data_IF_854313175982
#
_entry.id   IF_854313175982
#
_cell.length_a   1.000
_cell.length_b   1.000
_cell.length_c   1.000
_cell.angle_alpha   90.00
_cell.angle_beta   90.00
_cell.angle_gamma   90.00
#
_symmetry.space_group_name_H-M   'P 1'
#
loop_
_entity.id
_entity.type
_entity.pdbx_description
1 polymer ?
#
# COMPACT_ATOMS: atom_id res chain seq x y z
N UNK A 1 -13.40 -0.70 26.43
CA UNK A 1 -13.06 -1.13 26.08
C UNK A 1 -12.84 -1.30 24.78
N UNK A 2 -11.72 -0.58 23.89
CA UNK A 2 -11.16 -0.45 22.23
C UNK A 2 -10.90 -2.04 21.95
N UNK A 3 -11.83 -2.23 20.99
CA UNK A 3 -11.11 -3.84 20.49
C UNK A 3 -11.37 -3.28 19.10
N UNK A 4 -10.24 -3.83 18.32
CA UNK A 4 -10.07 -3.58 17.27
C UNK A 4 -10.98 -4.48 16.87
N UNK A 5 -11.89 -4.44 15.33
CA UNK A 5 -12.74 -5.39 14.96
C UNK A 5 -11.61 -6.00 14.32
N UNK A 6 -12.13 -8.03 14.91
CA UNK A 6 -11.60 -8.72 14.01
C UNK A 6 -12.63 -9.11 13.06
N UNK A 7 -12.44 -8.20 11.61
CA UNK A 7 -12.92 -8.23 11.08
C UNK A 7 -12.02 -9.17 9.75
N UNK A 8 -13.06 -10.32 9.35
CA UNK A 8 -12.40 -11.64 8.65
C UNK A 8 -12.28 -11.12 6.86
N UNK A 9 -11.41 -11.28 7.06
CA UNK A 9 -10.69 -10.93 5.44
C UNK A 9 -11.55 -11.49 4.75
N UNK A 10 -11.72 -10.68 3.57
CA UNK A 10 -12.27 -11.56 2.24
C UNK A 10 -11.81 -12.18 1.52
N UNK A 11 -11.59 -13.50 1.11
CA UNK A 11 -10.60 -13.62 0.23
C UNK A 11 -11.12 -13.23 -1.43
N UNK A 12 -9.90 -12.37 -1.63
CA UNK A 12 -10.12 -12.06 -2.78
C UNK A 12 -9.65 -13.52 -4.15
N UNK A 13 -10.37 -13.77 -4.93
CA UNK A 13 -10.58 -15.63 -5.42
C UNK A 13 -8.88 -15.56 -6.15
N UNK A 14 -8.58 -16.46 -5.81
CA UNK A 14 -7.17 -16.54 -6.87
C UNK A 14 -7.80 -17.00 -8.71
N UNK A 15 -6.75 -16.41 -9.00
CA UNK A 15 -7.02 -16.47 -10.54
C UNK A 15 -7.72 -15.84 -11.00
N UNK A 16 -8.63 -14.38 -10.07
CA UNK A 16 -9.14 -13.23 -10.68
C UNK A 16 -8.30 -12.03 -11.13
N UNK A 17 -8.66 -11.71 -12.10
CA UNK A 17 -7.71 -10.37 -12.62
C UNK A 17 -7.73 -9.41 -11.68
N UNK A 18 -6.15 -8.49 -11.45
CA UNK A 18 -6.29 -7.96 -10.65
C UNK A 18 -7.00 -6.54 -11.11
N UNK A 19 -7.98 -5.69 -10.31
CA UNK A 19 -8.31 -4.47 -10.81
C UNK A 19 -7.25 -3.50 -10.76
N UNK A 20 -7.60 -2.55 -12.19
CA UNK A 20 -7.36 -1.58 -12.10
C UNK A 20 -7.07 -0.71 -11.44
N UNK A 21 -6.03 0.02 -11.22
CA UNK A 21 -5.77 1.39 -10.18
C UNK A 21 -5.19 2.69 -11.33
N UNK A 22 -5.43 3.66 -10.93
CA UNK A 22 -4.53 5.49 -11.12
C UNK A 22 -4.94 6.02 -9.74
N UNK A 23 -3.72 5.71 -9.12
CA UNK A 23 -3.87 7.06 -7.92
C UNK A 23 -2.34 7.67 -7.66
N UNK A 24 -2.48 8.60 -6.81
CA UNK A 24 -1.37 9.47 -6.52
C UNK A 24 -0.33 8.76 -5.59
N UNK A 25 0.59 8.99 -5.71
CA UNK A 25 2.12 8.96 -4.94
C UNK A 25 2.40 9.83 -3.92
N UNK A 26 2.01 10.00 -2.99
CA UNK A 26 2.03 10.35 -1.77
C UNK A 26 3.74 11.21 -1.76
N UNK A 27 4.83 10.09 -2.04
CA UNK A 27 6.18 10.80 -2.31
C UNK A 27 6.70 11.95 -3.10
N UNK A 28 6.04 11.83 -4.56
CA UNK A 28 6.35 12.44 -5.45
C UNK A 28 5.22 13.24 -6.20
N UNK A 29 3.62 13.27 -5.72
CA UNK A 29 2.79 13.38 -6.36
C UNK A 29 2.54 12.82 -7.79
N UNK A 30 3.04 11.88 -8.20
CA UNK A 30 2.49 11.45 -9.94
C UNK A 30 1.71 10.24 -9.76
N UNK A 31 0.72 10.48 -10.63
CA UNK A 31 -0.04 9.21 -11.06
C UNK A 31 0.29 8.44 -11.28
N UNK A 32 0.08 7.15 -10.68
CA UNK A 32 0.47 5.87 -10.73
C UNK A 32 -0.27 4.80 -11.09
N UNK A 33 -0.23 4.26 -12.05
CA UNK A 33 -1.47 3.13 -12.69
C UNK A 33 -0.75 1.66 -12.41
N UNK A 34 -1.69 0.77 -12.46
CA UNK A 34 -1.27 -0.74 -12.49
C UNK A 34 -0.40 -1.09 -13.63
N UNK A 35 -0.68 -0.41 -14.75
CA UNK A 35 -0.13 -1.00 -15.74
C UNK A 35 1.77 -0.59 -15.65
N UNK A 36 1.80 0.53 -14.70
CA UNK A 36 3.15 1.21 -14.44
C UNK A 36 3.99 0.33 -13.94
N UNK A 37 3.65 0.14 -13.09
CA UNK A 37 4.03 -0.88 -11.81
C UNK A 37 4.04 -2.51 -11.97
N UNK A 38 3.42 -2.89 -12.19
CA UNK A 38 2.90 -4.68 -12.91
C UNK A 38 4.40 -4.96 -13.17
N UNK A 39 4.89 -6.27 -12.80
CA UNK A 39 6.22 -6.88 -13.27
C UNK A 39 5.31 -8.35 -14.02
N UNK A 40 6.40 -8.85 -15.08
CA UNK A 40 6.24 -10.00 -15.35
C UNK A 40 6.53 -11.25 -14.83
N UNK A 41 7.34 -10.43 -13.52
CA UNK A 41 7.79 -12.41 -12.59
C UNK A 41 6.27 -11.68 -11.92
N UNK A 42 6.17 -10.72 -10.92
CA UNK A 42 5.50 -10.88 -9.55
C UNK A 42 5.25 -9.30 -9.30
N UNK A 43 3.92 -9.28 -8.79
CA UNK A 43 3.88 -7.95 -8.47
C UNK A 43 2.82 -8.44 -6.67
N UNK A 44 3.27 -7.30 -5.82
CA UNK A 44 3.30 -7.50 -4.79
C UNK A 44 2.41 -5.93 -4.36
N UNK A 45 0.94 -6.04 -4.12
CA UNK A 45 0.22 -4.65 -3.87
C UNK A 45 -0.28 -5.17 -2.36
N UNK A 46 0.59 -4.35 -1.62
CA UNK A 46 0.06 -4.24 -0.32
C UNK A 46 -0.48 -2.77 -0.04
N UNK A 47 -2.03 -3.03 0.98
CA UNK A 47 -2.62 -2.13 1.89
C UNK A 47 -2.34 -1.65 3.17
N UNK A 48 -1.45 -0.84 3.03
CA UNK A 48 -1.29 -0.92 4.86
C UNK A 48 -1.26 0.93 4.91
N UNK A 49 -0.84 1.15 6.39
CA UNK A 49 -1.22 2.83 6.78
C UNK A 49 -0.31 3.48 7.66
N UNK A 50 0.12 4.29 7.93
CA UNK A 50 1.04 5.19 8.68
C UNK A 50 0.74 4.49 10.23
N UNK A 51 -0.61 4.63 10.72
CA UNK A 51 -0.86 4.32 12.35
C UNK A 51 -1.00 3.09 13.20
N UNK A 52 -1.31 1.91 12.24
CA UNK A 52 -1.48 0.65 12.30
C UNK A 52 -0.41 0.17 13.01
N UNK A 53 -0.26 -0.37 14.16
CA UNK A 53 0.21 -1.02 15.05
C UNK A 53 1.24 -2.37 14.35
N UNK A 54 0.47 -2.77 13.97
CA UNK A 54 0.85 -4.17 12.75
C UNK A 54 1.93 -3.59 11.68
N UNK A 55 1.31 -2.47 11.14
CA UNK A 55 2.44 -2.09 10.01
C UNK A 55 3.60 -1.60 10.72
N UNK A 56 3.53 -0.84 11.60
CA UNK A 56 4.57 -0.63 12.78
C UNK A 56 5.72 -1.52 12.95
N UNK A 57 5.44 -2.72 13.25
CA UNK A 57 5.69 -3.75 13.66
C UNK A 57 6.63 -4.74 12.36
N UNK A 58 6.38 -4.46 11.34
CA UNK A 58 6.48 -5.12 9.87
C UNK A 58 7.05 -4.39 8.81
N UNK A 59 7.14 -2.93 9.33
CA UNK A 59 7.33 -1.90 7.84
C UNK A 59 9.16 -1.99 7.34
N UNK A 60 9.93 -2.30 8.44
CA UNK A 60 11.53 -2.81 7.92
C UNK A 60 11.49 -3.71 7.57
N UNK A 61 10.77 -4.52 7.76
CA UNK A 61 10.81 -6.11 7.21
C UNK A 61 10.27 -6.35 5.30
N UNK A 62 9.22 -5.01 5.27
CA UNK A 62 8.78 -4.95 4.60
C UNK A 62 9.77 -4.55 3.08
N UNK A 63 10.89 -3.36 3.85
CA UNK A 63 11.52 -2.39 2.83
C UNK A 63 12.93 -3.51 2.47
N UNK A 64 13.06 -4.28 3.41
CA UNK A 64 14.06 -5.32 3.43
C UNK A 64 13.72 -6.25 2.56
N UNK A 65 12.39 -6.89 2.76
CA UNK A 65 11.79 -8.16 1.71
C UNK A 65 11.61 -7.22 -0.10
N UNK A 66 11.38 -5.68 0.15
CA UNK A 66 11.49 -5.55 -1.31
C UNK A 66 12.88 -4.65 -1.80
N UNK A 67 13.76 -4.58 -1.10
CA UNK A 67 14.86 -4.40 -1.64
C UNK A 67 15.92 -6.17 -1.84
N UNK A 68 15.54 -7.11 -1.26
CA UNK A 68 15.77 -8.03 -2.03
C UNK A 68 15.23 -8.42 -2.95
N UNK A 69 14.46 -8.45 -3.36
CA UNK A 69 13.20 -9.34 -4.46
C UNK A 69 13.03 -8.00 -5.70
N UNK A 70 12.85 -6.64 -5.48
CA UNK A 70 12.75 -5.78 -6.36
C UNK A 70 13.98 -5.67 -7.43
N UNK A 71 15.26 -6.05 -7.24
CA UNK A 71 16.51 -6.84 -8.57
C UNK A 71 15.88 -7.89 -9.14
N UNK A 72 15.24 -8.90 -8.50
CA UNK A 72 14.70 -10.10 -8.98
C UNK A 72 13.61 -10.01 -9.98
N UNK A 73 13.51 -8.95 -10.22
CA UNK A 73 12.28 -8.32 -11.02
C UNK A 73 10.81 -8.68 -10.32
N UNK A 74 10.59 -7.91 -9.28
CA UNK A 74 9.21 -8.22 -8.55
C UNK A 74 8.93 -7.03 -8.08
N UNK A 75 7.57 -6.55 -8.49
CA UNK A 75 7.12 -5.11 -8.27
C UNK A 75 6.93 -4.91 -6.54
N UNK A 76 6.65 -3.73 -6.23
CA UNK A 76 5.94 -3.53 -5.18
C UNK A 76 5.30 -2.43 -4.84
N UNK A 77 4.08 -2.50 -4.55
CA UNK A 77 3.62 -1.84 -4.50
C UNK A 77 2.86 -0.97 -3.10
N UNK A 78 2.75 -0.12 -2.33
CA UNK A 78 1.58 0.47 -0.95
C UNK A 78 0.73 0.76 -1.37
N UNK A 79 -0.19 0.75 -0.75
CA UNK A 79 -1.57 1.59 -1.02
C UNK A 79 -1.95 2.08 0.57
N UNK A 80 -2.46 2.88 0.56
CA UNK A 80 -3.11 3.58 1.98
C UNK A 80 -4.65 4.32 1.60
N UNK A 81 -5.52 3.47 2.12
CA UNK A 81 -7.01 3.92 2.16
C UNK A 81 -7.58 4.47 3.11
N UNK A 82 -6.70 4.48 4.41
CA UNK A 82 -7.39 5.21 5.47
C UNK A 82 -8.13 6.93 4.89
N UNK A 83 -9.04 7.09 5.98
CA UNK A 83 -9.42 8.62 5.65
C UNK A 83 -8.51 9.33 6.49
N UNK A 84 -7.93 10.09 5.81
CA UNK A 84 -6.83 11.03 6.46
C UNK A 84 -7.74 12.48 7.26
N UNK A 85 -8.87 12.45 7.15
CA UNK A 85 -9.75 13.67 7.72
C UNK A 85 -9.88 12.66 9.62
N UNK A 86 -10.24 11.32 9.40
CA UNK A 86 -10.67 10.80 10.21
C UNK A 86 -9.33 10.11 11.29
N UNK A 87 -7.91 10.14 10.40
CA UNK A 87 -6.58 9.50 10.99
C UNK A 87 -5.58 10.66 9.95
N UNK A 88 -5.49 11.64 10.44
CA UNK A 88 -4.45 12.62 10.15
C UNK A 88 -2.82 11.93 10.04
N UNK A 89 -3.16 10.75 10.91
CA UNK A 89 -1.29 9.99 10.43
C UNK A 89 -1.22 9.49 9.66
N UNK A 90 -2.31 9.18 8.02
CA UNK A 90 -2.30 8.58 7.21
C UNK A 90 -2.71 9.89 5.92
N UNK A 91 -2.62 11.31 6.31
CA UNK A 91 -2.30 12.14 5.22
C UNK A 91 -1.67 11.72 4.60
N UNK A 92 -1.64 12.38 2.76
CA UNK A 92 -0.83 12.27 1.99
C UNK A 92 0.88 12.67 2.50
N UNK A 93 0.75 13.68 3.18
CA UNK A 93 2.37 14.73 3.79
C UNK A 93 2.99 13.65 4.80
N UNK A 94 1.89 12.74 5.71
CA UNK A 94 2.74 11.87 6.57
C UNK A 94 3.19 10.40 5.46
N UNK A 95 2.37 10.16 4.56
CA UNK A 95 2.58 9.23 3.98
C UNK A 95 4.29 9.04 3.49
N UNK A 96 4.60 10.74 2.69
CA UNK A 96 5.54 10.67 2.04
C UNK A 96 6.74 11.42 3.28
N UNK A 97 6.63 11.30 4.49
CA UNK A 97 7.17 10.98 5.49
C UNK A 97 7.78 10.45 6.03
N UNK A 98 6.89 9.16 6.35
CA UNK A 98 7.25 7.80 6.79
C UNK A 98 8.15 7.11 5.68
N UNK A 99 7.24 7.33 4.17
CA UNK A 99 8.34 6.41 3.15
C UNK A 99 9.58 7.20 2.79
N UNK A 100 9.98 8.66 3.14
CA UNK A 100 11.52 9.11 3.27
C UNK A 100 12.36 8.63 4.23
N UNK A 101 11.23 8.64 5.82
CA UNK A 101 12.30 8.12 6.78
C UNK A 101 12.50 6.64 6.65
N UNK A 102 11.68 6.10 6.02
CA UNK A 102 12.26 4.55 6.17
C UNK A 102 12.86 3.56 5.26
N UNK A 103 12.96 4.53 4.20
CA UNK A 103 13.59 4.77 2.52
C UNK A 103 12.87 3.82 1.89
N UNK A 104 11.16 4.09 2.03
CA UNK A 104 10.40 2.67 1.04
C UNK A 104 10.97 2.62 -0.66
N UNK A 105 11.58 1.56 -1.13
CA UNK A 105 12.06 1.55 -2.25
C UNK A 105 10.68 1.51 -3.40
N UNK A 106 9.52 1.33 -2.91
CA UNK A 106 8.05 1.17 -3.52
C UNK A 106 7.31 2.17 -3.65
N UNK A 107 6.80 2.54 -4.57
CA UNK A 107 5.72 3.51 -4.55
C UNK A 107 4.66 3.67 -3.37
N UNK A 108 4.24 4.88 -2.97
CA UNK A 108 3.17 4.61 -1.99
C UNK A 108 1.86 6.05 -2.23
N UNK A 109 0.98 4.93 -2.55
CA UNK A 109 0.06 5.54 -3.49
C UNK A 109 -1.05 5.94 -1.82
N UNK A 110 -1.92 6.64 -2.39
CA UNK A 110 -2.80 6.98 -1.64
C UNK A 110 -4.26 7.23 -2.36
N UNK A 111 -5.45 6.19 -1.51
CA UNK A 111 -6.36 5.55 -1.96
C UNK A 111 -7.51 6.42 -1.65
N UNK A 112 -7.71 7.85 -1.83
CA UNK A 112 -8.59 8.75 -1.11
C UNK A 112 -10.43 8.47 -1.15
N UNK A 113 -10.62 7.84 -2.11
CA UNK A 113 -11.87 7.17 -2.15
C UNK A 113 -12.43 6.17 -1.47
N UNK A 114 -11.22 5.10 -1.15
CA UNK A 114 -11.40 3.98 -0.81
C UNK A 114 -11.88 3.29 -1.57
N UNK A 115 -12.26 3.40 -3.23
CA UNK A 115 -12.74 2.55 -3.99
C UNK A 115 -11.66 1.20 -4.37
N UNK A 116 -10.36 1.76 -4.70
CA UNK A 116 -9.32 0.56 -4.79
C UNK A 116 -9.44 -0.29 -3.87
N UNK A 117 -9.31 -0.14 -2.59
CA UNK A 117 -9.03 -0.84 -1.67
C UNK A 117 -10.44 -1.94 -1.74
N UNK A 118 -11.66 -1.27 -1.94
CA UNK A 118 -12.92 -2.01 -2.06
C UNK A 118 -12.58 -3.02 -3.20
N UNK A 119 -12.25 -2.99 -4.36
CA UNK A 119 -12.32 -3.47 -5.42
C UNK A 119 -11.44 -4.92 -5.13
N UNK A 120 -10.19 -4.56 -4.22
CA UNK A 120 -9.50 -5.48 -4.15
C UNK A 120 -9.81 -6.50 -2.59
N UNK A 121 -10.90 -5.88 -1.81
CA UNK A 121 -11.52 -7.01 -1.10
C UNK A 121 -10.76 -6.22 0.55
N UNK A 122 -10.33 -5.51 -0.34
CA UNK A 122 -9.28 -4.91 1.33
C UNK A 122 -9.70 -4.22 2.24
#
# INVERSE_FOLDING_TARGET
MFRMPAVESNMFPLGKQAPSFALTNAVDGRLVRLDDVKSDVATVIMFICNHCPFVKHVQHELVRLANDYMPKGVSFVAINANDAEQYPDDSPENMKKVAEELGYPFPYLYDETQEVAKAYDA
#
